data_IF_825470348112
#
_entry.id   IF_825470348112
#
_cell.length_a   1.000
_cell.length_b   1.000
_cell.length_c   1.000
_cell.angle_alpha   90.00
_cell.angle_beta   90.00
_cell.angle_gamma   90.00
#
_symmetry.space_group_name_H-M   'P 1'
#
loop_
_entity.id
_entity.type
_entity.pdbx_description
1 polymer ?
#
# COMPACT_ATOMS: atom_id res chain seq x y z
N UNK A 1 41.94 -20.80 38.56
CA UNK A 1 43.05 -20.15 39.51
C UNK A 1 42.45 -18.70 39.38
N UNK A 2 41.77 -18.10 40.78
CA UNK A 2 42.34 -17.88 41.67
C UNK A 2 42.03 -16.42 41.75
N UNK A 3 41.29 -16.05 42.10
CA UNK A 3 40.98 -15.26 43.66
C UNK A 3 41.69 -13.54 43.73
N UNK A 4 41.21 -12.95 44.77
CA UNK A 4 40.07 -12.95 45.92
C UNK A 4 40.60 -11.14 46.58
N UNK A 5 39.51 -11.26 47.21
CA UNK A 5 39.90 -10.25 48.66
C UNK A 5 40.15 -9.01 47.51
N UNK A 6 39.92 -7.96 48.90
CA UNK A 6 39.90 -7.94 50.76
C UNK A 6 39.25 -6.86 51.33
N UNK A 7 38.19 -7.60 52.35
CA UNK A 7 37.57 -6.61 53.01
C UNK A 7 38.25 -5.88 54.32
N UNK A 8 37.10 -5.08 54.84
CA UNK A 8 37.61 -5.09 56.27
C UNK A 8 36.46 -4.62 57.12
N UNK A 9 35.63 -5.42 57.75
CA UNK A 9 35.72 -5.46 59.35
C UNK A 9 35.85 -4.12 59.75
N UNK A 10 35.44 -3.90 60.96
CA UNK A 10 34.67 -4.46 62.10
C UNK A 10 33.57 -3.36 63.26
N UNK A 11 32.92 -3.46 63.84
CA UNK A 11 32.16 -5.05 64.69
C UNK A 11 31.68 -4.59 66.25
N UNK A 12 31.41 -5.28 66.90
CA UNK A 12 30.49 -5.13 68.31
C UNK A 12 29.73 -3.97 68.88
N UNK A 13 28.81 -4.05 69.71
CA UNK A 13 28.35 -5.38 70.40
C UNK A 13 26.78 -4.61 71.60
N UNK A 14 26.10 -6.08 72.06
CA UNK A 14 24.89 -6.20 72.71
C UNK A 14 24.84 -5.70 74.48
N UNK A 15 23.97 -4.95 74.90
CA UNK A 15 23.71 -5.19 75.93
C UNK A 15 22.32 -4.86 76.39
N UNK A 16 21.49 -5.58 77.22
CA UNK A 16 20.07 -5.16 77.69
C UNK A 16 20.34 -4.86 79.24
N UNK A 17 19.12 -4.44 80.05
CA UNK A 17 17.56 -4.65 79.28
C UNK A 17 16.39 -3.43 79.97
N UNK A 18 15.86 -3.75 81.24
CA UNK A 18 14.72 -3.43 81.23
C UNK A 18 14.00 -2.57 82.26
N UNK A 19 12.78 -2.66 82.85
CA UNK A 19 11.65 -1.94 83.37
C UNK A 19 11.37 -0.59 83.18
N UNK A 20 10.41 0.14 83.93
CA UNK A 20 8.93 -0.07 85.12
C UNK A 20 7.54 -0.02 84.06
N UNK A 21 6.75 -1.10 84.45
CA UNK A 21 4.81 -0.66 84.50
C UNK A 21 4.59 -0.06 85.54
N UNK A 22 3.60 1.17 84.65
CA UNK A 22 2.69 2.54 85.87
C UNK A 22 1.42 2.15 84.78
N UNK A 23 0.30 1.51 85.48
CA UNK A 23 -1.13 1.45 85.05
C UNK A 23 -1.61 2.54 85.90
N UNK A 24 -2.48 3.33 84.53
CA UNK A 24 -3.32 4.35 84.82
C UNK A 24 -4.80 3.63 84.56
N UNK A 25 -5.23 4.16 86.00
CA UNK A 25 -6.69 3.70 85.44
C UNK A 25 -7.76 5.22 85.40
N UNK A 26 -8.34 4.96 83.93
CA UNK A 26 -9.41 5.88 83.76
C UNK A 26 -10.52 5.32 83.89
N UNK A 27 -11.46 6.19 84.50
CA UNK A 27 -12.81 6.19 84.55
C UNK A 27 -13.83 6.41 83.13
N UNK A 28 -14.52 5.59 83.54
CA UNK A 28 -16.19 5.37 82.28
C UNK A 28 -16.68 6.88 82.43
N UNK A 29 -16.46 7.22 81.05
CA UNK A 29 -17.09 8.63 80.42
C UNK A 29 -18.01 8.54 78.97
N UNK A 30 -19.25 8.03 78.99
CA UNK A 30 -20.00 7.74 77.72
C UNK A 30 -20.54 9.25 77.36
N UNK A 31 -19.38 9.20 75.84
CA UNK A 31 -19.95 9.97 74.91
C UNK A 31 -20.94 9.92 73.92
N UNK A 32 -22.63 10.44 74.27
CA UNK A 32 -23.64 10.42 73.79
C UNK A 32 -23.33 10.40 72.11
N UNK A 33 -23.89 9.38 70.87
CA UNK A 33 -25.04 9.23 69.85
C UNK A 33 -24.46 10.22 69.29
N UNK A 34 -23.88 10.84 68.89
CA UNK A 34 -23.24 12.01 67.42
C UNK A 34 -22.28 11.80 66.02
N UNK A 35 -21.61 10.40 66.71
CA UNK A 35 -20.77 10.20 65.47
C UNK A 35 -21.37 8.97 64.62
N UNK A 36 -22.37 8.18 65.20
CA UNK A 36 -22.94 6.73 64.26
C UNK A 36 -24.23 8.15 63.02
N UNK A 37 -24.35 9.31 63.23
CA UNK A 37 -25.45 9.94 62.17
C UNK A 37 -24.67 10.69 61.23
N UNK A 38 -23.46 10.94 61.11
CA UNK A 38 -22.29 11.48 60.46
C UNK A 38 -22.22 10.10 59.50
N UNK A 39 -21.91 9.44 60.24
CA UNK A 39 -21.28 8.00 59.35
C UNK A 39 -22.95 7.24 58.56
N UNK A 40 -23.92 7.52 59.05
CA UNK A 40 -25.10 7.39 58.18
C UNK A 40 -25.15 7.92 57.17
N UNK A 41 -25.14 9.41 57.69
CA UNK A 41 -25.42 10.65 56.58
C UNK A 41 -24.46 10.16 55.69
N UNK A 42 -23.42 9.98 55.42
CA UNK A 42 -22.18 9.63 55.01
C UNK A 42 -22.28 8.14 53.99
N UNK A 43 -22.88 7.44 54.47
CA UNK A 43 -22.96 6.07 53.68
C UNK A 43 -24.60 6.30 52.85
N UNK A 44 -25.59 7.08 53.55
CA UNK A 44 -26.02 6.97 52.34
C UNK A 44 -26.20 7.82 51.28
N UNK A 45 -24.82 9.19 51.50
CA UNK A 45 -24.72 9.62 50.66
C UNK A 45 -23.95 9.13 49.03
N UNK A 46 -23.03 8.28 49.31
CA UNK A 46 -22.18 7.12 48.83
C UNK A 46 -23.32 6.13 48.20
N UNK A 47 -24.20 5.64 48.70
CA UNK A 47 -25.26 4.63 48.34
C UNK A 47 -26.11 5.87 46.96
N UNK A 48 -26.24 7.04 47.59
CA UNK A 48 -27.35 7.74 46.47
C UNK A 48 -26.50 8.08 45.13
N UNK A 49 -25.09 8.76 45.67
CA UNK A 49 -23.97 8.99 44.29
C UNK A 49 -24.37 7.80 43.39
N UNK A 50 -23.78 6.35 44.07
CA UNK A 50 -23.56 4.96 43.12
C UNK A 50 -24.92 4.99 42.76
N UNK A 51 -25.79 5.29 43.29
CA UNK A 51 -27.41 4.91 42.60
C UNK A 51 -27.64 5.69 41.18
N UNK A 52 -27.55 7.55 41.38
CA UNK A 52 -27.38 8.18 40.34
C UNK A 52 -26.51 7.96 39.06
N UNK A 53 -25.20 7.17 39.46
CA UNK A 53 -23.84 6.89 38.75
C UNK A 53 -24.78 5.75 37.70
N UNK A 54 -25.54 4.59 38.39
CA UNK A 54 -26.47 4.04 37.24
C UNK A 54 -27.18 4.24 36.49
N UNK A 55 -28.32 4.93 36.80
CA UNK A 55 -29.26 5.29 36.10
C UNK A 55 -28.26 6.43 34.55
N UNK A 56 -27.55 6.96 34.17
CA UNK A 56 -27.16 8.06 33.40
C UNK A 56 -25.88 7.17 32.42
N UNK A 57 -25.83 5.70 32.86
CA UNK A 57 -25.08 5.08 31.62
C UNK A 57 -25.21 5.07 30.18
N UNK A 58 -24.73 5.41 29.46
CA UNK A 58 -25.18 5.57 27.57
C UNK A 58 -25.12 4.55 26.70
N UNK A 59 -26.11 4.57 26.26
CA UNK A 59 -26.90 3.16 25.18
C UNK A 59 -25.26 2.05 24.79
N UNK A 60 -24.33 2.56 24.18
CA UNK A 60 -23.37 2.06 23.56
C UNK A 60 -22.02 1.37 24.84
N UNK A 61 -22.53 1.81 26.20
CA UNK A 61 -21.86 1.43 27.69
C UNK A 61 -22.78 -0.31 27.76
N UNK A 62 -24.08 0.30 27.70
CA UNK A 62 -25.17 -1.30 28.49
C UNK A 62 -24.95 -2.26 27.07
N UNK A 63 -24.89 -2.07 25.57
CA UNK A 63 -25.13 -3.05 24.88
C UNK A 63 -23.26 -3.64 25.35
N UNK A 64 -22.17 -3.01 25.67
CA UNK A 64 -20.52 -3.91 25.68
C UNK A 64 -20.93 -4.68 27.59
N UNK A 65 -21.57 -3.89 28.27
CA UNK A 65 -21.71 -4.96 29.22
C UNK A 65 -23.01 -6.12 29.37
N UNK A 66 -23.95 -5.91 28.03
CA UNK A 66 -25.18 -6.96 27.56
C UNK A 66 -24.13 -7.80 26.87
N UNK A 67 -22.82 -7.83 25.87
CA UNK A 67 -21.86 -8.83 25.39
C UNK A 67 -21.12 -9.29 25.90
N UNK A 68 -20.43 -8.53 27.23
CA UNK A 68 -19.23 -8.91 28.18
C UNK A 68 -19.53 -10.68 27.90
N UNK A 69 -20.68 -11.21 28.78
CA UNK A 69 -20.82 -12.60 28.60
C UNK A 69 -20.37 -13.70 27.74
N UNK A 70 -20.54 -13.35 26.39
CA UNK A 70 -19.99 -13.63 24.66
C UNK A 70 -18.76 -13.18 24.32
N UNK A 71 -18.32 -12.13 24.62
CA UNK A 71 -17.20 -11.50 24.15
C UNK A 71 -15.96 -11.79 25.10
N UNK A 72 -14.89 -12.51 25.13
CA UNK A 72 -13.62 -12.11 25.74
C UNK A 72 -13.07 -10.97 25.67
N UNK A 73 -12.60 -10.26 25.01
CA UNK A 73 -12.01 -9.14 24.76
C UNK A 73 -12.87 -7.96 25.46
N UNK A 74 -14.27 -8.10 25.04
CA UNK A 74 -14.91 -7.09 25.67
C UNK A 74 -15.29 -7.46 27.35
N UNK A 75 -15.20 -8.30 27.53
CA UNK A 75 -15.02 -9.22 29.26
C UNK A 75 -14.10 -8.37 29.73
N UNK A 76 -12.91 -8.42 29.31
CA UNK A 76 -11.47 -7.66 29.30
C UNK A 76 -11.66 -5.97 29.82
N UNK A 77 -11.82 -5.53 28.56
CA UNK A 77 -12.11 -4.11 28.41
C UNK A 77 -12.78 -3.83 29.87
N UNK A 78 -13.78 -4.09 30.10
CA UNK A 78 -14.86 -3.96 31.26
C UNK A 78 -13.84 -4.34 32.41
N UNK A 79 -12.93 -4.89 32.59
CA UNK A 79 -12.61 -5.47 33.80
C UNK A 79 -11.56 -4.56 34.63
N UNK A 80 -12.27 -4.26 36.09
CA UNK A 80 -11.58 -3.54 37.13
C UNK A 80 -11.98 -1.79 36.62
N UNK A 81 -12.70 -1.50 35.36
CA UNK A 81 -12.92 -0.18 35.07
C UNK A 81 -14.13 0.28 36.16
N UNK A 82 -15.45 -0.54 36.32
CA UNK A 82 -16.06 -0.06 37.46
C UNK A 82 -17.02 0.37 36.80
N UNK A 83 -17.55 -0.03 35.76
CA UNK A 83 -18.68 1.07 34.83
C UNK A 83 -17.99 2.60 34.50
N UNK A 84 -17.22 2.96 34.32
CA UNK A 84 -16.90 4.65 34.63
C UNK A 84 -16.79 4.34 33.23
N UNK A 85 -17.80 5.13 32.37
CA UNK A 85 -17.90 5.54 30.86
C UNK A 85 -16.22 5.69 29.91
N UNK A 86 -15.80 7.07 30.96
CA UNK A 86 -14.83 7.58 30.42
C UNK A 86 -13.21 6.96 30.28
N UNK A 87 -13.61 5.50 31.38
CA UNK A 87 -12.42 5.14 31.78
C UNK A 87 -12.12 3.66 30.67
N UNK A 88 -13.67 3.34 29.95
CA UNK A 88 -13.68 2.68 29.41
C UNK A 88 -13.27 3.03 27.87
N UNK A 89 -14.04 4.00 27.67
CA UNK A 89 -13.47 4.88 26.45
C UNK A 89 -11.89 5.25 26.22
N UNK A 90 -11.73 5.85 27.15
CA UNK A 90 -10.20 5.55 27.30
C UNK A 90 -9.37 4.55 26.52
N UNK A 91 -9.63 2.93 27.30
CA UNK A 91 -9.53 1.83 27.18
C UNK A 91 -8.99 1.30 25.58
N UNK A 92 -10.68 1.72 24.93
CA UNK A 92 -11.17 1.42 23.94
C UNK A 92 -10.36 1.94 22.60
N UNK A 93 -10.32 3.00 22.89
CA UNK A 93 -9.23 4.31 22.14
C UNK A 93 -7.32 3.78 22.58
N UNK A 94 -7.09 2.87 23.54
CA UNK A 94 -5.29 2.41 23.57
C UNK A 94 -5.74 1.48 22.93
N UNK A 95 -6.85 0.15 23.06
CA UNK A 95 -6.56 -0.79 21.76
C UNK A 95 -6.36 -0.75 20.58
N UNK A 96 -7.66 0.27 20.03
CA UNK A 96 -7.69 0.48 18.60
C UNK A 96 -6.32 0.95 18.16
N UNK A 97 -5.89 2.14 18.80
CA UNK A 97 -4.39 2.84 18.74
C UNK A 97 -3.24 1.93 18.77
N UNK A 98 -3.54 0.31 19.73
CA UNK A 98 -2.48 -0.83 19.65
C UNK A 98 -2.82 -1.26 18.80
N UNK A 99 -3.77 -1.61 17.59
CA UNK A 99 -4.35 -2.39 17.02
C UNK A 99 -3.53 -1.75 15.67
N UNK A 100 -3.95 -0.80 15.91
CA UNK A 100 -3.38 0.17 14.33
C UNK A 100 -1.80 0.26 14.43
N UNK A 101 -1.37 0.10 15.46
CA UNK A 101 0.07 0.29 15.78
C UNK A 101 0.95 -1.17 15.41
N UNK A 102 0.43 -1.66 15.83
CA UNK A 102 0.97 -3.11 15.26
C UNK A 102 0.53 -4.02 13.47
N UNK A 103 -0.41 -3.26 13.38
CA UNK A 103 -1.19 -3.27 11.63
C UNK A 103 0.24 -2.09 11.11
N UNK A 104 0.57 -1.24 11.37
CA UNK A 104 1.85 -0.91 11.08
C UNK A 104 2.66 -1.06 11.14
N UNK A 105 3.32 -1.57 12.33
CA UNK A 105 4.13 -2.08 12.04
C UNK A 105 4.55 -3.67 11.78
N UNK A 106 3.71 -4.36 10.92
CA UNK A 106 3.56 -5.57 10.08
C UNK A 106 3.68 -4.75 8.66
N UNK A 107 3.80 -3.33 8.58
CA UNK A 107 4.15 -2.74 6.80
C UNK A 107 5.47 -2.51 6.89
N UNK A 108 6.19 -3.11 5.51
CA UNK A 108 7.72 -3.40 5.42
C UNK A 108 7.81 -2.00 4.23
N UNK A 109 8.82 -1.00 4.60
CA UNK A 109 9.29 -0.45 3.58
C UNK A 109 8.07 1.21 2.91
N UNK A 110 6.64 0.89 3.66
CA UNK A 110 5.98 1.87 3.11
C UNK A 110 5.94 3.50 3.68
N UNK A 111 5.26 4.17 3.23
CA UNK A 111 5.06 5.73 3.64
C UNK A 111 3.81 6.23 4.08
N UNK A 112 3.14 6.40 5.21
CA UNK A 112 1.85 7.01 4.98
C UNK A 112 1.64 8.74 4.59
N UNK A 113 2.90 9.03 3.84
CA UNK A 113 2.78 10.18 3.03
C UNK A 113 2.08 10.32 1.86
N UNK A 114 1.29 10.93 1.23
CA UNK A 114 0.48 10.74 -0.38
C UNK A 114 1.69 10.78 -0.98
N UNK A 115 1.29 10.06 -1.85
CA UNK A 115 1.64 10.24 -3.31
C UNK A 115 1.73 11.28 -4.31
N UNK A 116 2.33 12.21 -4.42
CA UNK A 116 2.25 13.39 -5.12
C UNK A 116 2.05 12.85 -6.90
N UNK A 117 1.47 13.45 -7.72
CA UNK A 117 0.77 13.18 -9.62
C UNK A 117 1.11 14.49 -10.28
N UNK A 118 1.81 14.02 -10.82
CA UNK A 118 2.34 15.20 -11.97
C UNK A 118 2.07 15.00 -13.59
N UNK A 119 1.51 15.61 -13.70
CA UNK A 119 2.10 15.00 -15.78
C UNK A 119 2.79 16.32 -16.55
N UNK A 120 4.13 15.95 -17.20
CA UNK A 120 4.63 16.33 -17.79
C UNK A 120 4.54 16.62 -19.37
N UNK A 121 5.19 17.91 -20.11
CA UNK A 121 4.59 17.71 -22.18
C UNK A 121 5.87 17.65 -22.09
N UNK A 122 6.31 16.80 -23.23
CA UNK A 122 4.98 15.57 -24.19
C UNK A 122 4.99 14.33 -23.13
N UNK A 123 3.45 14.32 -23.31
CA UNK A 123 2.85 12.43 -22.94
C UNK A 123 2.04 12.36 -23.84
N UNK A 124 3.20 11.16 -24.46
CA UNK A 124 2.56 10.71 -25.76
C UNK A 124 2.67 9.10 -25.98
N UNK A 125 1.38 8.29 -26.03
CA UNK A 125 0.83 7.07 -25.70
C UNK A 125 2.07 6.39 -26.58
N UNK A 126 2.77 6.24 -27.21
CA UNK A 126 3.65 5.74 -27.86
C UNK A 126 5.10 5.89 -27.19
N UNK A 127 5.00 6.75 -26.56
CA UNK A 127 6.63 6.80 -25.91
C UNK A 127 6.40 7.71 -24.78
N UNK A 128 5.95 6.89 -23.41
CA UNK A 128 5.64 7.72 -22.16
C UNK A 128 6.80 7.25 -21.36
N UNK A 129 7.11 7.89 -21.13
CA UNK A 129 8.66 7.47 -19.51
C UNK A 129 7.81 7.74 -18.32
N UNK A 130 7.76 6.40 -17.51
CA UNK A 130 7.12 7.28 -15.92
C UNK A 130 8.42 7.08 -15.07
N UNK A 131 8.17 8.35 -14.22
CA UNK A 131 9.38 8.60 -13.42
C UNK A 131 9.03 8.59 -11.86
N UNK A 132 9.55 7.97 -11.10
CA UNK A 132 8.90 7.57 -9.63
C UNK A 132 10.02 8.79 -8.90
N UNK A 133 9.99 9.23 -7.71
CA UNK A 133 11.04 9.96 -6.71
C UNK A 133 10.36 8.53 -5.47
N UNK A 134 11.66 7.85 -4.49
CA UNK A 134 11.49 7.34 -3.41
C UNK A 134 11.63 8.66 -2.24
N UNK A 135 11.14 7.92 -1.25
CA UNK A 135 11.78 8.91 -0.02
C UNK A 135 12.82 7.91 0.60
N UNK A 136 13.47 6.79 0.08
CA UNK A 136 14.89 6.45 0.37
C UNK A 136 15.02 5.28 -0.85
N UNK A 137 16.45 4.81 -1.34
CA UNK A 137 17.04 4.18 -2.44
C UNK A 137 16.08 2.95 -2.32
N UNK A 138 15.54 2.56 -2.99
CA UNK A 138 15.25 0.99 -3.05
C UNK A 138 16.72 -0.08 -2.52
N UNK A 139 15.85 -1.19 -2.19
CA UNK A 139 16.67 -1.91 -1.90
C UNK A 139 15.72 -3.00 -3.19
N UNK A 140 16.84 -4.07 -2.78
CA UNK A 140 16.75 -5.05 -4.45
C UNK A 140 15.49 -5.47 -4.50
N UNK A 141 15.46 -6.01 -3.49
CA UNK A 141 13.91 -7.22 -3.37
C UNK A 141 12.13 -5.91 -3.32
N UNK A 142 12.41 -4.72 -2.85
CA UNK A 142 11.46 -3.51 -3.24
C UNK A 142 11.56 -3.12 -4.71
N UNK A 143 12.87 -3.10 -5.38
CA UNK A 143 12.53 -3.38 -6.83
C UNK A 143 12.54 -4.60 -7.71
N UNK A 144 12.55 -5.05 -7.38
CA UNK A 144 12.18 -6.78 -7.98
C UNK A 144 10.33 -6.74 -7.79
N UNK A 145 9.82 -5.97 -6.59
CA UNK A 145 8.23 -6.42 -6.23
C UNK A 145 7.25 -4.92 -6.71
N UNK A 146 8.37 -3.83 -7.49
CA UNK A 146 7.87 -2.68 -7.82
C UNK A 146 7.95 -2.81 -9.45
N UNK A 147 9.06 -3.89 -9.62
CA UNK A 147 8.83 -4.30 -10.99
C UNK A 147 7.89 -5.21 -11.59
N UNK A 148 7.40 -6.46 -10.48
CA UNK A 148 6.18 -7.28 -10.50
C UNK A 148 4.86 -6.47 -10.81
N UNK A 149 4.84 -5.32 -10.28
CA UNK A 149 3.95 -4.44 -10.01
C UNK A 149 3.59 -3.99 -11.83
N UNK A 150 4.60 -3.39 -12.14
CA UNK A 150 4.46 -2.92 -13.45
C UNK A 150 4.30 -4.17 -14.98
N UNK A 151 4.82 -5.22 -14.13
CA UNK A 151 4.72 -6.29 -15.08
C UNK A 151 3.30 -7.00 -15.14
N UNK A 152 3.04 -6.92 -14.32
CA UNK A 152 1.63 -7.36 -14.24
C UNK A 152 0.76 -6.16 -14.91
N UNK A 153 1.13 -5.07 -14.52
CA UNK A 153 -0.27 -3.81 -15.14
C UNK A 153 0.20 -4.12 -16.46
N UNK A 154 1.27 -4.27 -16.82
CA UNK A 154 1.92 -4.32 -18.70
C UNK A 154 1.02 -5.68 -18.79
N UNK A 155 1.05 -6.77 -18.45
CA UNK A 155 0.42 -7.92 -18.78
C UNK A 155 -1.36 -7.75 -19.27
N UNK A 156 -1.87 -7.35 -18.21
CA UNK A 156 -3.13 -6.71 -18.13
C UNK A 156 -3.47 -5.75 -19.48
N UNK A 157 -2.55 -4.10 -19.98
CA UNK A 157 -2.39 -3.82 -21.08
C UNK A 157 -2.28 -4.69 -22.48
N UNK A 158 -1.55 -5.43 -22.34
CA UNK A 158 -0.90 -6.25 -23.72
C UNK A 158 -2.19 -6.97 -24.23
N UNK A 159 -3.32 -7.40 -23.10
CA UNK A 159 -4.41 -8.56 -23.34
C UNK A 159 -5.62 -7.77 -23.22
N UNK A 160 -5.45 -5.99 -23.68
CA UNK A 160 -6.63 -5.11 -23.37
C UNK A 160 -7.29 -4.92 -22.51
N UNK A 161 -7.28 -5.14 -21.22
CA UNK A 161 -8.36 -5.16 -20.20
C UNK A 161 -8.55 -3.69 -20.24
N UNK A 162 -7.42 -2.65 -20.40
CA UNK A 162 -7.72 -1.10 -19.96
C UNK A 162 -8.49 -0.32 -21.21
N UNK A 163 -9.76 -1.31 -21.69
CA UNK A 163 -10.63 -0.73 -22.84
C UNK A 163 -11.80 0.19 -22.05
N UNK A 164 -11.75 1.56 -22.29
CA UNK A 164 -12.57 2.13 -21.72
C UNK A 164 -13.65 2.24 -22.19
N UNK A 165 -14.02 1.82 -23.75
CA UNK A 165 -14.94 1.55 -24.73
C UNK A 165 -15.99 0.57 -24.26
N UNK A 166 -15.25 -0.50 -23.60
CA UNK A 166 -16.34 -1.99 -22.83
C UNK A 166 -16.27 -2.03 -21.42
N UNK A 167 -16.67 -0.68 -20.47
CA UNK A 167 -16.63 -0.68 -19.47
C UNK A 167 -18.30 -1.05 -18.66
N UNK A 168 -18.73 -1.81 -19.69
CA UNK A 168 -20.31 -1.80 -19.24
C UNK A 168 -20.71 -2.11 -18.11
N UNK A 169 -20.25 -2.76 -17.33
CA UNK A 169 -19.96 -3.15 -15.54
C UNK A 169 -20.35 -1.77 -14.75
N UNK A 170 -19.34 -0.82 -15.46
CA UNK A 170 -18.98 0.40 -14.82
C UNK A 170 -20.50 1.38 -15.30
N UNK A 171 -20.76 1.46 -15.99
CA UNK A 171 -22.18 2.12 -16.71
C UNK A 171 -23.36 1.56 -16.13
N UNK A 172 -23.61 -0.05 -15.75
CA UNK A 172 -24.66 0.03 -15.43
C UNK A 172 -24.63 -0.33 -13.89
N UNK A 173 -23.89 0.50 -13.28
CA UNK A 173 -23.71 0.90 -11.70
C UNK A 173 -25.22 1.28 -10.90
N UNK A 174 -25.94 1.58 -11.73
CA UNK A 174 -27.79 2.32 -10.97
C UNK A 174 -28.83 1.42 -10.60
N UNK A 175 -28.34 -0.37 -12.10
CA UNK A 175 -28.86 -1.18 -11.69
C UNK A 175 -28.46 -2.65 -11.21
N UNK A 176 -29.15 -3.05 -10.42
CA UNK A 176 -29.19 -4.05 -10.00
C UNK A 176 -28.27 -5.14 -11.03
N UNK A 177 -26.92 -5.45 -10.40
CA UNK A 177 -25.90 -6.16 -11.63
C UNK A 177 -26.98 -7.96 -11.89
N UNK A 178 -27.52 -7.92 -11.04
CA UNK A 178 -28.48 -9.73 -11.14
C UNK A 178 -28.25 -10.05 -12.46
N UNK A 179 -29.06 -9.00 -13.33
CA UNK A 179 -29.47 -8.90 -14.69
C UNK A 179 -29.17 -8.28 -16.16
N UNK A 180 -27.96 -8.02 -15.24
CA UNK A 180 -26.57 -7.48 -16.34
C UNK A 180 -26.37 -8.82 -17.76
N UNK A 181 -27.30 -8.33 -18.84
CA UNK A 181 -26.30 -9.19 -19.91
C UNK A 181 -24.80 -8.57 -19.88
N UNK A 182 -23.73 -9.30 -20.75
CA UNK A 182 -22.82 -8.32 -21.05
C UNK A 182 -22.86 -8.74 -22.88
N UNK A 183 -22.77 -7.31 -23.28
CA UNK A 183 -22.50 -7.58 -25.22
C UNK A 183 -21.16 -7.71 -25.65
N UNK A 184 -21.68 -8.46 -26.43
CA UNK A 184 -20.43 -9.35 -27.18
C UNK A 184 -20.21 -8.62 -28.86
N UNK A 185 -21.08 -7.57 -29.10
CA UNK A 185 -20.54 -7.01 -30.46
C UNK A 185 -19.70 -6.02 -30.44
N UNK A 186 -19.55 -5.91 -32.19
CA UNK A 186 -18.40 -5.59 -33.11
C UNK A 186 -17.66 -4.31 -32.27
N UNK A 187 -18.18 -3.15 -31.64
CA UNK A 187 -17.65 -1.96 -30.88
C UNK A 187 -16.77 -2.38 -29.61
N UNK A 188 -17.05 -3.37 -28.75
CA UNK A 188 -16.56 -4.21 -27.68
C UNK A 188 -15.48 -4.94 -27.84
N UNK A 189 -15.23 -5.24 -29.35
CA UNK A 189 -14.02 -6.46 -30.05
C UNK A 189 -13.08 -5.53 -30.23
N UNK A 190 -13.02 -4.34 -30.45
CA UNK A 190 -11.42 -3.48 -30.86
C UNK A 190 -10.59 -3.38 -29.34
N UNK A 191 -9.29 -4.46 -29.20
CA UNK A 191 -8.80 -4.16 -27.76
C UNK A 191 -7.43 -3.23 -27.90
N UNK A 192 -7.72 -2.72 -26.63
CA UNK A 192 -6.97 -1.31 -26.41
C UNK A 192 -5.43 -1.58 -26.09
N UNK A 193 -4.46 -2.60 -26.44
CA UNK A 193 -3.63 -3.07 -26.51
C UNK A 193 -2.09 -1.71 -26.25
N UNK A 194 -1.32 -2.41 -25.15
CA UNK A 194 0.38 -1.89 -25.14
C UNK A 194 0.58 -2.65 -26.06
N UNK A 195 1.93 -2.16 -26.26
CA UNK A 195 2.98 -2.41 -27.70
C UNK A 195 4.05 -3.10 -26.66
N UNK A 196 5.34 -2.34 -25.95
CA UNK A 196 6.00 -2.57 -25.41
C UNK A 196 6.40 -1.87 -24.51
N UNK A 197 7.06 -2.73 -22.98
CA UNK A 197 7.67 -1.46 -22.06
C UNK A 197 9.11 -2.04 -21.71
N UNK A 198 9.86 -1.49 -20.84
CA UNK A 198 11.05 -1.77 -20.68
C UNK A 198 11.21 -2.04 -18.86
N UNK A 199 12.26 -2.51 -18.65
CA UNK A 199 12.58 -2.95 -16.99
C UNK A 199 13.01 -1.42 -16.50
N UNK A 200 12.18 -1.64 -15.44
CA UNK A 200 12.88 -0.34 -14.10
C UNK A 200 14.44 -0.04 -13.91
N UNK A 201 14.87 0.82 -14.48
CA UNK A 201 16.07 1.22 -14.50
C UNK A 201 16.26 2.39 -13.04
N UNK A 202 16.84 2.18 -11.83
CA UNK A 202 17.39 2.90 -10.50
C UNK A 202 18.11 3.71 -10.20
N UNK A 203 18.29 5.02 -9.87
CA UNK A 203 19.23 5.81 -9.75
C UNK A 203 19.07 6.94 -8.38
N UNK A 204 19.78 6.46 -7.47
CA UNK A 204 19.54 7.04 -6.24
C UNK A 204 18.36 7.18 -5.30
N UNK A 205 17.76 7.79 -5.80
CA UNK A 205 16.46 8.45 -5.15
C UNK A 205 15.39 8.09 -6.11
N UNK A 206 15.46 7.87 -7.32
CA UNK A 206 14.65 8.38 -8.47
C UNK A 206 14.75 6.73 -8.91
N UNK A 207 13.75 5.82 -10.07
CA UNK A 207 13.47 4.97 -10.68
C UNK A 207 12.19 5.30 -11.96
N UNK A 208 12.94 4.88 -13.08
CA UNK A 208 11.96 5.51 -13.92
C UNK A 208 11.69 3.87 -15.21
N UNK A 209 10.96 3.73 -15.71
CA UNK A 209 10.73 2.87 -16.79
C UNK A 209 9.98 3.82 -18.57
N UNK A 210 10.31 2.97 -19.41
CA UNK A 210 9.36 3.60 -20.94
C UNK A 210 8.49 2.40 -20.98
N UNK A 211 7.24 3.07 -20.98
CA UNK A 211 6.36 2.20 -21.96
C UNK A 211 5.41 2.69 -23.53
N UNK A 212 5.29 1.81 -24.45
CA UNK A 212 4.36 1.87 -25.65
C UNK A 212 3.16 1.94 -25.14
N UNK A 213 2.32 3.13 -24.83
CA UNK A 213 0.62 2.26 -24.21
C UNK A 213 0.04 1.68 -25.93
N UNK A 214 0.28 1.68 -26.98
CA UNK A 214 -0.17 1.68 -28.40
C UNK A 214 -1.13 2.29 -27.82
N UNK A 215 -2.49 1.65 -28.71
CA UNK A 215 -4.02 1.64 -28.39
C UNK A 215 -5.07 1.88 -27.26
N UNK A 216 -4.11 1.80 -26.11
CA UNK A 216 -4.66 1.88 -24.75
C UNK A 216 -5.20 2.91 -24.69
N UNK A 217 -6.26 3.08 -23.15
CA UNK A 217 -6.87 4.12 -23.11
C UNK A 217 -6.56 4.66 -21.48
N UNK A 218 -6.53 6.11 -21.39
CA UNK A 218 -5.87 6.80 -20.17
C UNK A 218 -6.25 6.23 -18.69
N UNK A 219 -7.56 5.55 -19.07
CA UNK A 219 -7.56 4.31 -17.78
C UNK A 219 -6.32 3.63 -17.37
N UNK A 220 -5.84 3.52 -18.34
CA UNK A 220 -4.52 2.33 -17.77
C UNK A 220 -3.56 3.07 -16.98
N UNK A 221 -3.53 4.53 -17.07
CA UNK A 221 -2.73 4.85 -16.07
C UNK A 221 -3.43 5.40 -14.77
N UNK A 222 -4.23 5.55 -14.80
CA UNK A 222 -5.64 5.48 -13.45
C UNK A 222 -5.06 4.18 -12.47
N UNK A 223 -5.66 3.09 -13.09
CA UNK A 223 -4.97 2.19 -12.48
C UNK A 223 -3.94 1.58 -11.95
N UNK A 224 -2.80 2.02 -13.19
CA UNK A 224 -1.52 2.23 -12.42
C UNK A 224 -0.91 3.18 -11.22
N UNK A 225 -1.57 4.19 -11.53
CA UNK A 225 -1.68 5.66 -9.94
C UNK A 225 -2.29 4.46 -8.88
N UNK A 226 -3.23 4.17 -8.95
CA UNK A 226 -4.36 3.82 -7.68
C UNK A 226 -3.18 2.61 -6.99
N UNK A 227 -2.68 1.45 -7.69
CA UNK A 227 -1.97 0.55 -7.86
C UNK A 227 -0.61 1.03 -6.81
N UNK A 228 -0.20 2.36 -7.21
CA UNK A 228 0.96 2.64 -7.01
C UNK A 228 0.80 3.45 -5.51
N UNK A 229 -0.36 3.89 -5.77
CA UNK A 229 -0.74 4.66 -4.17
C UNK A 229 -0.87 3.93 -3.19
N UNK A 230 -1.45 2.64 -3.73
CA UNK A 230 -1.66 1.85 -2.16
C UNK A 230 -0.05 0.89 -2.06
N UNK A 231 0.82 0.65 -2.79
CA UNK A 231 1.86 0.30 -2.87
C UNK A 231 2.56 0.81 -1.89
N UNK A 232 2.41 2.39 -2.18
CA UNK A 232 3.32 3.25 -1.34
C UNK A 232 3.21 3.33 0.24
N UNK A 233 2.24 2.79 0.37
CA UNK A 233 1.46 2.99 1.83
C UNK A 233 2.10 1.53 2.11
N UNK A 234 2.33 0.67 1.81
CA UNK A 234 2.43 -0.67 2.04
C UNK A 234 3.71 -1.41 1.61
N UNK A 235 4.50 -0.64 0.94
CA UNK A 235 6.08 -1.94 0.92
C UNK A 235 6.96 -0.67 0.13
N UNK A 236 6.90 0.07 -0.43
CA UNK A 236 8.09 1.44 -0.84
C UNK A 236 7.27 2.54 -1.00
N UNK A 237 7.75 3.45 -0.06
CA UNK A 237 7.06 4.78 -0.53
C UNK A 237 8.05 5.64 -1.47
N UNK A 238 6.96 6.36 -2.33
CA UNK A 238 6.67 7.17 -3.22
C UNK A 238 6.57 8.58 -2.68
N UNK A 239 7.12 9.48 -3.41
CA UNK A 239 7.26 10.56 -3.03
C UNK A 239 6.31 11.69 -4.15
N UNK A 240 6.86 11.34 -5.41
CA UNK A 240 5.99 11.64 -6.47
C UNK A 240 6.23 10.44 -7.37
N UNK A 241 5.17 10.55 -8.52
CA UNK A 241 5.15 9.69 -9.85
C UNK A 241 4.73 11.46 -10.90
N UNK A 242 5.75 10.91 -11.50
CA UNK A 242 5.41 11.68 -12.73
C UNK A 242 5.66 10.96 -14.21
N UNK A 243 4.48 11.54 -15.10
CA UNK A 243 3.72 11.23 -16.35
C UNK A 243 4.11 11.87 -17.26
N UNK A 244 5.26 11.16 -18.12
CA UNK A 244 5.87 11.99 -19.47
C UNK A 244 7.38 13.44 -19.25
N UNK A 245 7.15 13.84 -19.96
CA UNK A 245 8.37 14.55 -20.16
C UNK A 245 9.82 13.80 -19.80
N UNK A 246 10.67 15.05 -19.52
CA UNK A 246 11.88 14.63 -19.64
C UNK A 246 12.08 14.78 -17.54
N UNK A 247 13.23 14.83 -17.51
CA UNK A 247 13.91 15.21 -15.75
C UNK A 247 15.14 15.91 -16.35
N UNK A 248 15.61 16.89 -15.45
CA UNK A 248 16.67 18.24 -15.83
C UNK A 248 18.10 16.92 -15.51
N UNK A 249 18.05 16.02 -14.67
CA UNK A 249 19.13 15.50 -13.84
C UNK A 249 19.55 14.56 -14.04
N UNK A 250 18.43 13.57 -15.34
CA UNK A 250 18.46 12.36 -15.82
C UNK A 250 17.78 12.36 -17.16
N UNK A 251 18.13 13.00 -18.00
CA UNK A 251 17.68 12.80 -19.56
C UNK A 251 17.00 11.42 -20.07
N UNK A 252 15.67 11.24 -20.87
CA UNK A 252 15.54 10.43 -21.69
C UNK A 252 16.13 9.98 -22.57
N UNK A 253 17.01 8.34 -22.49
CA UNK A 253 17.38 7.81 -24.11
C UNK A 253 16.91 8.36 -25.17
N UNK A 254 17.47 8.87 -25.90
CA UNK A 254 16.36 8.91 -27.67
C UNK A 254 15.52 7.73 -28.03
N UNK A 255 14.65 7.55 -28.47
CA UNK A 255 13.51 6.14 -28.91
C UNK A 255 14.50 5.40 -29.93
N UNK A 256 15.41 5.96 -30.44
CA UNK A 256 15.70 4.81 -31.54
C UNK A 256 17.49 4.24 -30.77
N UNK A 257 18.20 5.15 -29.65
CA UNK A 257 19.01 4.18 -29.29
C UNK A 257 18.66 2.71 -28.57
N UNK A 258 17.19 2.97 -28.12
CA UNK A 258 17.27 1.51 -27.20
C UNK A 258 15.86 0.61 -28.26
N UNK A 259 15.07 1.25 -29.21
CA UNK A 259 14.40 0.29 -30.33
C UNK A 259 15.13 0.08 -31.41
N UNK A 260 15.30 -1.17 -31.71
CA UNK A 260 15.96 -1.45 -32.96
C UNK A 260 15.24 -0.95 -34.02
N UNK A 261 16.33 0.07 -34.85
CA UNK A 261 15.54 1.19 -36.28
C UNK A 261 14.78 -0.43 -36.80
N UNK A 262 13.46 0.12 -37.14
CA UNK A 262 12.55 -0.80 -37.95
C UNK A 262 12.38 0.05 -39.30
N UNK A 263 13.36 -0.22 -40.12
CA UNK A 263 13.75 0.30 -41.55
C UNK A 263 12.94 -1.20 -42.40
N UNK A 264 11.88 -1.12 -41.74
CA UNK A 264 10.83 -1.88 -42.93
C UNK A 264 10.45 -0.86 -44.16
N UNK A 265 10.73 -0.19 -44.97
CA UNK A 265 10.37 0.15 -46.19
C UNK A 265 9.67 -0.52 -47.16
N UNK A 266 8.48 -0.74 -47.14
CA UNK A 266 7.58 -1.21 -47.58
C UNK A 266 7.77 -1.29 -49.43
N UNK A 267 8.69 -0.60 -49.48
CA UNK A 267 8.77 -0.23 -51.24
C UNK A 267 10.05 -1.44 -51.28
N UNK A 268 11.04 -1.72 -50.58
CA UNK A 268 11.89 -2.15 -50.51
C UNK A 268 12.15 -3.74 -50.69
N UNK A 269 12.05 -4.25 -51.54
CA UNK A 269 12.15 -5.78 -51.80
C UNK A 269 13.00 -6.15 -51.13
N UNK A 270 13.54 -7.68 -51.01
CA UNK A 270 14.45 -8.22 -50.19
C UNK A 270 15.63 -7.87 -51.35
N UNK A 271 16.74 -7.21 -50.80
CA UNK A 271 18.15 -7.37 -51.38
C UNK A 271 18.24 -8.58 -51.95
N UNK A 272 18.35 -8.65 -53.12
CA UNK A 272 19.38 -9.90 -54.26
C UNK A 272 20.72 -9.75 -53.52
N UNK A 273 21.08 -11.19 -52.84
CA UNK A 273 22.74 -10.94 -52.49
C UNK A 273 23.80 -10.92 -53.71
N UNK A 274 23.94 -9.73 -54.13
CA UNK A 274 24.79 -10.07 -55.34
C UNK A 274 25.87 -11.23 -55.23
N UNK A 275 25.68 -12.54 -56.01
CA UNK A 275 26.36 -13.32 -56.21
C UNK A 275 27.48 -12.44 -56.90
N UNK A 276 29.12 -12.76 -56.02
CA UNK A 276 30.60 -12.11 -56.42
C UNK A 276 30.71 -12.63 -58.16
N UNK A 277 30.65 -12.15 -58.81
CA UNK A 277 31.39 -12.30 -60.33
C UNK A 277 32.56 -12.76 -60.41
N UNK A 278 32.12 -14.09 -61.09
CA UNK A 278 32.81 -15.29 -61.29
C UNK A 278 32.79 -15.78 -62.61
N UNK A 279 33.78 -14.91 -63.29
CA UNK A 279 34.62 -15.40 -64.83
C UNK A 279 34.01 -16.81 -65.11
N UNK A 280 33.52 -16.97 -66.32
CA UNK A 280 33.03 -17.92 -66.80
C UNK A 280 32.68 -18.26 -68.33
N UNK A 281 33.50 -18.10 -69.49
CA UNK A 281 33.20 -17.85 -71.19
C UNK A 281 32.13 -19.31 -71.65
N UNK A 282 31.40 -18.89 -72.12
CA UNK A 282 30.72 -20.21 -73.09
C UNK A 282 29.93 -19.11 -73.76
N UNK A 283 30.26 -19.09 -75.44
CA UNK A 283 29.36 -19.24 -76.35
C UNK A 283 28.44 -20.18 -76.45
N UNK A 284 27.00 -19.28 -76.32
CA UNK A 284 26.55 -20.66 -77.64
C UNK A 284 25.35 -19.60 -78.36
N UNK A 285 24.48 -20.07 -79.81
CA UNK A 285 23.82 -19.45 -80.78
C UNK A 285 22.97 -18.97 -80.53
N UNK A 286 22.76 -17.57 -81.80
CA UNK A 286 21.20 -17.10 -81.09
C UNK A 286 20.35 -18.00 -82.38
N UNK A 287 18.86 -17.83 -81.58
CA UNK A 287 17.92 -17.87 -82.48
C UNK A 287 17.08 -16.89 -83.15
N UNK A 288 17.10 -16.24 -83.97
CA UNK A 288 16.03 -15.48 -84.25
C UNK A 288 14.39 -16.32 -84.77
N UNK A 289 13.70 -15.51 -83.80
CA UNK A 289 12.37 -16.26 -84.42
C UNK A 289 11.27 -15.18 -84.16
N UNK A 290 11.28 -14.04 -85.08
CA UNK A 290 9.59 -13.76 -85.64
C UNK A 290 8.74 -13.09 -84.59
N UNK A 291 8.60 -11.82 -84.73
CA UNK A 291 7.52 -11.04 -84.41
C UNK A 291 6.10 -10.93 -85.60
N UNK A 292 5.15 -12.05 -85.04
CA UNK A 292 4.13 -12.09 -86.04
C UNK A 292 3.37 -10.65 -85.50
N UNK A 293 3.16 -9.99 -86.26
CA UNK A 293 2.07 -8.83 -86.77
C UNK A 293 0.86 -9.02 -87.01
N UNK A 294 -0.03 -9.16 -86.56
CA UNK A 294 -1.44 -9.42 -87.37
C UNK A 294 -2.52 -8.34 -86.54
N UNK A 295 -3.11 -7.24 -87.67
CA UNK A 295 -3.89 -6.45 -87.74
C UNK A 295 -5.52 -6.60 -87.13
N UNK A 296 -6.53 -5.51 -87.01
CA UNK A 296 -7.64 -5.42 -86.59
C UNK A 296 -8.49 -6.12 -87.60
N UNK A 297 -9.88 -6.58 -86.95
CA UNK A 297 -11.05 -6.69 -87.83
C UNK A 297 -11.93 -6.73 -86.95
#
# INVERSE_FOLDING_TARGET
MSASSVASTSGRACRATPVIRRSAVWHSAAPNGRHTCKQQQQKQRCRVVAAVAAEDKPEWLRQLEADAPDDEDVARLLEGAGGDPRVIQQRMQQEMDGIRAQIQETRYGGEDAPMDVSFRSPADNFNLWVWMELYKPPSGGEMELLQEVVNSWYMLGRLGAFNSSNLQVLYHQDNDLVDLEYDVGEEASIPATFHEVQPLESRDYWTRFWVDMGTADELALDMLINALTTFSKEQLGIKQLVIGGENDDWAAPARDEFLPEVTMDPMRGPRRLDKQEGDSDDEYEGSVFDEGTFEDE
#
